data_IF_371502394212
#
_entry.id   IF_371502394212
#
_cell.length_a   1.000
_cell.length_b   1.000
_cell.length_c   1.000
_cell.angle_alpha   90.00
_cell.angle_beta   90.00
_cell.angle_gamma   90.00
#
_symmetry.space_group_name_H-M   'P 1'
#
loop_
_entity.id
_entity.type
_entity.pdbx_description
1 polymer ?
#
# COMPACT_ATOMS: atom_id res chain seq x y z
N UNK A 1 8.94 -22.25 58.88
CA UNK A 1 9.43 -23.23 58.00
C UNK A 1 8.27 -22.95 56.33
N UNK A 2 7.02 -22.39 56.23
CA UNK A 2 6.26 -22.09 55.40
C UNK A 2 6.63 -20.98 54.22
N UNK A 3 7.45 -20.15 55.00
CA UNK A 3 7.42 -18.84 54.31
C UNK A 3 8.45 -19.58 52.83
N UNK A 4 9.79 -19.98 53.23
CA UNK A 4 11.14 -20.38 52.49
C UNK A 4 9.82 -21.69 51.54
N UNK A 5 9.31 -22.48 51.56
CA UNK A 5 8.31 -23.12 50.64
C UNK A 5 7.59 -22.25 49.83
N UNK A 6 6.55 -20.92 50.18
CA UNK A 6 5.77 -19.92 49.56
C UNK A 6 6.93 -19.29 48.89
N UNK A 7 7.84 -18.81 48.65
CA UNK A 7 9.19 -18.04 48.23
C UNK A 7 9.86 -18.83 47.18
N UNK A 8 9.85 -19.88 47.39
CA UNK A 8 10.13 -20.56 46.46
C UNK A 8 9.16 -21.44 45.15
N UNK A 9 8.00 -21.83 46.00
CA UNK A 9 7.08 -21.97 45.29
C UNK A 9 6.62 -20.66 44.15
N UNK A 10 6.34 -18.93 44.36
CA UNK A 10 6.33 -18.03 43.63
C UNK A 10 7.54 -17.78 42.74
N UNK A 11 8.51 -18.30 43.27
CA UNK A 11 10.01 -18.26 42.63
C UNK A 11 10.01 -18.70 41.04
N UNK A 12 9.55 -20.13 41.09
CA UNK A 12 8.96 -21.24 40.10
C UNK A 12 8.06 -20.82 39.20
N UNK A 13 7.29 -20.72 39.64
CA UNK A 13 5.60 -19.95 38.79
C UNK A 13 6.22 -18.78 37.95
N UNK A 14 6.66 -17.63 38.27
CA UNK A 14 7.36 -16.31 37.78
C UNK A 14 8.27 -16.69 36.83
N UNK A 15 9.26 -17.89 37.15
CA UNK A 15 9.86 -18.47 36.16
C UNK A 15 9.32 -19.14 34.80
N UNK A 16 8.64 -19.88 35.03
CA UNK A 16 7.88 -20.87 34.21
C UNK A 16 6.96 -19.56 33.49
N UNK A 17 5.99 -18.66 34.20
CA UNK A 17 5.12 -17.86 33.25
C UNK A 17 6.29 -17.45 32.47
N UNK A 18 7.57 -16.60 32.89
CA UNK A 18 8.94 -15.74 32.19
C UNK A 18 9.32 -16.61 31.06
N UNK A 19 8.96 -17.73 31.13
CA UNK A 19 9.98 -18.73 30.16
C UNK A 19 8.49 -18.85 28.81
N UNK A 20 7.26 -18.75 29.30
CA UNK A 20 6.71 -19.43 28.45
C UNK A 20 6.19 -17.82 27.79
N UNK A 21 6.20 -16.90 28.27
CA UNK A 21 5.81 -15.49 27.90
C UNK A 21 7.31 -15.25 26.88
N UNK A 22 8.29 -15.42 26.95
CA UNK A 22 9.55 -15.62 25.94
C UNK A 22 9.72 -16.45 25.01
N UNK A 23 8.64 -17.13 24.66
CA UNK A 23 8.49 -18.60 23.57
C UNK A 23 7.23 -18.11 23.00
N UNK A 24 6.28 -17.09 23.65
CA UNK A 24 4.90 -16.65 22.88
C UNK A 24 5.37 -15.52 22.13
N UNK A 25 6.45 -14.69 22.58
CA UNK A 25 7.22 -13.60 22.20
C UNK A 25 7.89 -13.57 20.79
N UNK A 26 8.63 -14.59 21.12
CA UNK A 26 9.21 -15.18 20.06
C UNK A 26 8.47 -16.28 18.93
N UNK A 27 7.61 -16.71 19.25
CA UNK A 27 6.52 -17.30 17.95
C UNK A 27 5.45 -16.02 17.63
N UNK A 28 5.43 -15.15 18.37
CA UNK A 28 4.27 -13.89 17.64
C UNK A 28 5.51 -13.53 16.67
N UNK A 29 6.83 -12.79 17.14
CA UNK A 29 7.71 -12.22 16.58
C UNK A 29 8.21 -12.92 15.37
N UNK A 30 8.22 -14.63 15.32
CA UNK A 30 8.31 -15.12 13.67
C UNK A 30 7.15 -15.15 12.92
N UNK A 31 6.11 -15.16 13.27
CA UNK A 31 4.60 -15.23 12.63
C UNK A 31 4.53 -13.46 11.73
N UNK A 32 4.81 -12.59 12.49
CA UNK A 32 5.23 -10.82 12.20
C UNK A 32 6.20 -11.01 11.47
N UNK A 33 7.30 -11.34 11.49
CA UNK A 33 8.37 -11.47 10.07
C UNK A 33 7.41 -12.05 9.03
N UNK A 34 7.32 -13.20 9.43
CA UNK A 34 6.35 -13.93 7.98
C UNK A 34 5.45 -13.11 7.36
N UNK A 35 4.55 -12.56 8.01
CA UNK A 35 3.18 -11.65 7.89
C UNK A 35 4.14 -10.35 6.35
N UNK A 36 5.03 -9.75 7.50
CA UNK A 36 5.75 -8.18 7.00
C UNK A 36 6.38 -9.01 6.06
N UNK A 37 6.80 -10.26 5.73
CA UNK A 37 7.68 -10.32 4.28
C UNK A 37 6.62 -10.99 3.05
N UNK A 38 5.66 -11.37 3.66
CA UNK A 38 4.46 -11.57 2.57
C UNK A 38 4.16 -10.28 2.06
N UNK A 39 3.84 -9.37 2.91
CA UNK A 39 2.86 -7.99 2.45
C UNK A 39 4.05 -7.61 2.15
N UNK A 40 5.33 -7.07 2.03
CA UNK A 40 6.40 -6.71 1.24
C UNK A 40 6.23 -7.19 0.13
N UNK A 41 6.13 -8.63 -0.34
CA UNK A 41 6.55 -9.26 -1.79
C UNK A 41 5.30 -8.32 -2.22
N UNK A 42 3.73 -8.73 -1.89
CA UNK A 42 2.50 -8.14 -2.61
C UNK A 42 2.95 -6.84 -2.74
N UNK A 43 3.29 -5.80 -1.74
CA UNK A 43 3.93 -4.24 -2.40
C UNK A 43 4.90 -3.88 -3.36
N UNK A 44 5.91 -5.18 -3.46
CA UNK A 44 6.83 -4.96 -4.28
C UNK A 44 5.87 -5.42 -5.85
N UNK A 45 5.22 -6.10 -6.35
CA UNK A 45 4.54 -6.90 -6.61
C UNK A 45 3.89 -5.90 -7.51
N UNK A 46 2.77 -5.25 -6.82
CA UNK A 46 2.19 -3.75 -7.03
C UNK A 46 2.72 -2.57 -7.75
N UNK A 47 4.49 -2.21 -6.77
CA UNK A 47 4.97 -1.02 -7.57
C UNK A 47 5.53 -1.27 -8.79
N UNK A 48 5.64 -3.04 -9.11
CA UNK A 48 6.12 -2.91 -10.05
C UNK A 48 5.12 -3.25 -11.65
N UNK A 49 3.82 -3.58 -11.58
CA UNK A 49 2.77 -3.31 -11.99
C UNK A 49 2.46 -1.93 -12.61
N UNK A 50 2.05 -1.16 -10.99
CA UNK A 50 2.18 0.69 -11.11
C UNK A 50 2.89 1.23 -11.96
N UNK A 51 4.06 1.08 -11.94
CA UNK A 51 5.27 1.78 -12.82
C UNK A 51 4.68 1.39 -14.13
N UNK A 52 4.36 0.78 -14.62
CA UNK A 52 3.78 0.29 -16.15
C UNK A 52 3.13 1.42 -16.29
N UNK A 53 2.14 1.13 -15.42
CA UNK A 53 0.72 2.12 -15.79
C UNK A 53 0.98 3.58 -16.00
N UNK A 54 1.32 4.25 -14.82
CA UNK A 54 2.33 5.88 -15.03
C UNK A 54 2.82 5.98 -15.81
N UNK A 55 3.42 5.67 -17.05
CA UNK A 55 4.51 5.64 -18.06
C UNK A 55 3.38 5.58 -19.00
N UNK A 56 2.68 4.66 -19.09
CA UNK A 56 1.42 5.02 -20.63
C UNK A 56 0.42 6.50 -20.04
N UNK A 57 -0.16 6.38 -18.83
CA UNK A 57 -1.24 7.62 -18.48
C UNK A 57 -0.17 8.90 -18.68
N UNK A 58 1.19 8.85 -18.36
CA UNK A 58 2.16 9.99 -18.80
C UNK A 58 2.71 10.54 -19.68
N UNK A 59 2.51 9.02 -21.10
CA UNK A 59 2.78 9.48 -22.46
C UNK A 59 1.17 9.71 -23.05
N UNK A 60 0.18 9.06 -22.91
CA UNK A 60 -1.08 9.83 -23.27
C UNK A 60 -1.38 11.31 -23.07
N UNK A 61 -0.95 11.57 -21.52
CA UNK A 61 -0.79 13.21 -20.97
C UNK A 61 0.00 13.93 -22.13
N UNK A 62 0.98 13.46 -22.43
CA UNK A 62 2.31 14.43 -22.86
C UNK A 62 1.75 14.87 -24.23
N UNK A 63 1.18 13.46 -24.78
CA UNK A 63 0.51 13.47 -26.56
C UNK A 63 -0.78 14.33 -26.35
N UNK A 64 -1.55 14.50 -25.84
CA UNK A 64 -2.72 15.23 -25.90
C UNK A 64 -2.23 16.35 -26.14
N UNK A 65 -1.46 16.97 -24.44
CA UNK A 65 -1.30 18.28 -24.42
C UNK A 65 -0.25 18.85 -25.90
N UNK A 66 0.66 17.90 -25.97
CA UNK A 66 1.36 18.18 -27.58
C UNK A 66 0.25 18.39 -28.60
N UNK A 67 -0.30 18.05 -29.15
CA UNK A 67 -1.60 17.84 -29.69
C UNK A 67 -2.37 19.37 -29.05
N UNK A 68 -2.67 19.36 -28.94
CA UNK A 68 -3.64 20.29 -28.10
C UNK A 68 -3.05 22.29 -28.35
N UNK A 69 -1.38 21.85 -28.12
CA UNK A 69 -0.47 22.88 -28.20
C UNK A 69 -0.50 23.39 -29.69
N UNK A 70 -0.36 22.57 -30.26
CA UNK A 70 -0.28 22.94 -31.72
C UNK A 70 -0.80 22.78 -33.04
N UNK A 71 -2.38 23.14 -31.71
CA UNK A 71 -3.87 23.12 -32.59
C UNK A 71 -3.69 22.47 -33.71
N UNK A 72 -3.60 20.90 -33.34
CA UNK A 72 -3.99 19.87 -33.92
C UNK A 72 -5.90 20.11 -33.92
N UNK A 73 -6.73 19.65 -35.48
CA UNK A 73 -8.05 19.51 -35.14
C UNK A 73 -8.52 18.67 -34.03
N UNK A 74 -9.70 18.91 -33.29
CA UNK A 74 -10.43 18.23 -32.37
C UNK A 74 -10.68 16.69 -32.37
N UNK A 75 -10.92 16.49 -34.32
CA UNK A 75 -11.61 15.19 -34.79
C UNK A 75 -9.86 14.36 -34.96
N UNK A 76 -8.95 15.33 -35.12
CA UNK A 76 -7.65 14.97 -35.41
C UNK A 76 -7.14 13.77 -34.31
N UNK A 77 -7.33 14.67 -33.06
CA UNK A 77 -6.98 14.43 -31.57
C UNK A 77 -7.89 13.09 -31.29
N UNK A 78 -8.83 12.98 -31.88
CA UNK A 78 -10.08 12.14 -31.33
C UNK A 78 -9.69 10.62 -31.65
N UNK A 79 -9.50 10.95 -33.02
CA UNK A 79 -8.69 9.67 -34.09
C UNK A 79 -7.62 9.35 -33.40
N UNK A 80 -6.77 10.16 -33.16
CA UNK A 80 -5.74 9.80 -32.37
C UNK A 80 -5.94 9.38 -30.71
N UNK A 81 -6.40 9.43 -30.29
CA UNK A 81 -7.14 8.76 -28.64
C UNK A 81 -7.32 7.41 -28.91
N UNK A 82 -8.74 7.35 -29.99
CA UNK A 82 -9.14 5.97 -30.62
C UNK A 82 -7.96 5.08 -31.06
N UNK A 83 -7.21 5.71 -31.71
CA UNK A 83 -6.25 4.56 -32.11
C UNK A 83 -4.82 3.67 -30.78
N UNK A 84 -4.84 4.87 -29.93
CA UNK A 84 -3.99 4.28 -28.94
C UNK A 84 -4.77 3.89 -27.46
N UNK A 85 -5.95 3.82 -27.50
CA UNK A 85 -6.61 3.87 -26.35
C UNK A 85 -7.21 2.51 -26.60
N UNK A 86 -6.88 1.27 -26.01
CA UNK A 86 -8.01 -0.02 -26.75
C UNK A 86 -8.47 -0.55 -25.07
N UNK A 87 -8.02 -0.28 -23.91
CA UNK A 87 -8.29 -0.65 -23.01
C UNK A 87 -8.21 0.17 -21.38
N UNK A 88 -9.11 2.08 -21.71
CA UNK A 88 -8.64 2.52 -20.91
C UNK A 88 -9.09 2.11 -19.31
N UNK A 89 -8.19 2.16 -18.62
CA UNK A 89 -8.73 1.72 -16.90
C UNK A 89 -7.99 2.27 -16.10
N UNK A 90 -8.78 2.76 -14.85
CA UNK A 90 -7.74 2.91 -13.88
C UNK A 90 -7.37 1.77 -13.04
N UNK A 91 -6.22 0.95 -13.69
CA UNK A 91 -5.79 -0.08 -12.88
C UNK A 91 -5.13 -0.07 -12.22
N UNK A 92 -5.27 0.39 -10.93
CA UNK A 92 -4.67 0.50 -9.29
C UNK A 92 -4.71 -0.74 -8.92
N UNK A 93 -3.06 -1.12 -9.02
CA UNK A 93 -2.78 -2.26 -8.04
C UNK A 93 -2.54 -2.18 -6.68
N UNK A 94 -3.73 -2.23 -5.82
CA UNK A 94 -3.32 -2.16 -4.25
C UNK A 94 -3.22 -3.60 -4.20
N UNK A 95 -2.13 -4.00 -2.91
CA UNK A 95 -2.04 -5.15 -2.22
C UNK A 95 -3.15 -5.17 -1.26
N UNK A 96 -3.21 -6.37 -0.49
CA UNK A 96 -4.06 -7.00 0.01
C UNK A 96 -2.92 -7.16 1.20
N UNK A 97 -3.18 -6.40 2.11
CA UNK A 97 -2.23 -6.39 3.35
C UNK A 97 -2.69 -6.90 4.40
N UNK A 98 -2.14 -8.21 4.93
CA UNK A 98 -2.55 -8.76 6.37
C UNK A 98 -2.06 -8.09 7.52
N UNK A 99 -3.01 -8.19 8.25
CA UNK A 99 -2.37 -8.18 10.20
C UNK A 99 -3.09 -9.12 10.96
N UNK A 100 -3.08 -10.37 10.91
CA UNK A 100 -3.63 -10.92 11.57
C UNK A 100 -2.67 -11.49 13.04
N UNK A 101 -1.54 -11.21 12.28
CA UNK A 101 -0.10 -11.99 13.23
C UNK A 101 0.33 -10.95 14.12
N UNK A 102 0.01 -9.31 13.87
CA UNK A 102 0.11 -8.38 14.87
C UNK A 102 -1.31 -8.24 15.62
N UNK A 103 -2.46 -8.88 15.14
CA UNK A 103 -3.56 -8.82 15.92
C UNK A 103 -3.73 -9.81 17.00
N UNK A 104 -3.01 -10.91 16.61
CA UNK A 104 -3.15 -12.17 17.40
C UNK A 104 -1.75 -11.94 18.81
N UNK A 105 -1.29 -11.16 18.30
CA UNK A 105 0.02 -10.79 19.17
C UNK A 105 -0.34 -9.71 20.05
N UNK A 106 -0.86 -9.48 19.99
CA UNK A 106 -1.75 -8.20 20.82
C UNK A 106 -2.74 -9.08 21.58
N UNK A 107 -3.81 -9.37 20.98
CA UNK A 107 -4.57 -9.77 21.65
C UNK A 107 -4.20 -11.24 22.60
N UNK A 108 -3.18 -11.99 22.50
CA UNK A 108 -2.38 -12.77 23.73
C UNK A 108 -1.96 -11.90 24.60
N UNK A 109 -1.39 -10.36 24.57
CA UNK A 109 -0.14 -10.31 25.45
C UNK A 109 1.07 -10.97 24.70
N UNK A 110 1.39 -11.24 24.09
CA UNK A 110 2.78 -11.92 23.56
C UNK A 110 3.53 -10.75 23.21
N UNK A 111 3.20 -9.48 22.59
CA UNK A 111 3.42 -8.28 22.27
C UNK A 111 4.36 -7.32 22.78
N UNK A 112 3.61 -7.54 24.75
CA UNK A 112 4.24 -6.43 25.48
C UNK A 112 5.36 -7.60 26.23
N UNK A 113 5.59 -8.73 25.74
CA UNK A 113 7.20 -9.50 25.70
C UNK A 113 7.98 -9.67 24.62
N UNK A 114 7.99 -8.67 23.73
CA UNK A 114 8.79 -8.92 22.54
C UNK A 114 9.59 -7.51 23.01
N UNK A 115 11.32 -7.10 22.71
CA UNK A 115 11.79 -6.78 22.74
C UNK A 115 11.35 -5.23 21.86
N UNK A 116 11.68 -4.37 23.20
CA UNK A 116 11.21 -3.13 22.68
C UNK A 116 11.34 -1.97 21.53
N UNK A 117 12.65 -2.17 20.94
CA UNK A 117 13.53 -2.00 19.27
C UNK A 117 12.78 -3.16 18.48
N UNK A 118 12.26 -4.87 18.50
CA UNK A 118 11.52 -5.41 18.18
C UNK A 118 9.94 -4.73 18.14
N UNK A 119 9.37 -4.33 18.64
CA UNK A 119 7.98 -3.77 19.00
C UNK A 119 8.40 -2.88 18.13
N UNK A 120 8.58 -1.86 18.04
CA UNK A 120 8.89 0.04 17.94
C UNK A 120 8.61 -0.38 16.14
N UNK A 121 9.76 -1.61 15.69
CA UNK A 121 10.11 -1.65 14.17
C UNK A 121 8.50 -2.01 13.64
N UNK A 122 7.82 -3.22 14.45
CA UNK A 122 6.74 -3.97 13.73
C UNK A 122 5.44 -2.91 14.62
N UNK A 123 5.18 -2.16 15.15
CA UNK A 123 4.57 -0.93 14.86
C UNK A 123 4.72 -0.16 14.04
N UNK A 124 5.38 0.66 13.94
CA UNK A 124 6.23 1.57 12.72
C UNK A 124 5.73 1.01 11.23
N UNK A 125 5.94 -0.37 11.04
CA UNK A 125 5.17 -1.01 10.02
C UNK A 125 3.54 -1.11 9.65
N UNK A 126 3.11 -1.78 10.84
CA UNK A 126 1.65 -1.65 10.62
C UNK A 126 0.96 -0.26 11.08
N UNK A 127 2.04 0.63 11.15
CA UNK A 127 1.17 1.97 11.39
C UNK A 127 1.19 2.68 9.89
N UNK A 128 2.35 1.94 8.85
CA UNK A 128 2.35 2.82 7.94
C UNK A 128 1.66 2.78 6.86
N UNK A 129 1.37 0.59 7.09
CA UNK A 129 0.42 0.35 6.30
C UNK A 129 -1.21 0.83 6.31
N UNK A 130 -1.84 1.02 7.69
CA UNK A 130 -3.20 1.66 7.58
C UNK A 130 -2.79 3.16 7.36
N UNK A 131 -2.03 3.46 7.55
CA UNK A 131 -1.64 5.20 6.75
C UNK A 131 -1.59 5.36 5.33
N UNK A 132 -1.03 4.10 4.40
CA UNK A 132 -1.28 3.78 3.43
C UNK A 132 -2.34 3.91 2.71
N UNK A 133 -3.07 3.10 3.07
CA UNK A 133 -4.81 2.80 2.92
C UNK A 133 -5.41 3.86 3.59
N UNK A 134 -5.42 4.52 4.16
CA UNK A 134 -5.83 5.34 4.27
C UNK A 134 -6.01 6.79 3.25
N UNK A 135 -4.50 7.45 2.84
CA UNK A 135 -4.02 8.17 2.08
C UNK A 135 -4.82 8.37 1.02
N UNK A 136 -4.65 6.62 0.22
CA UNK A 136 -5.06 6.22 -0.66
C UNK A 136 -6.34 6.21 -1.26
N UNK A 137 -7.50 6.34 0.22
CA UNK A 137 -9.08 6.29 0.23
C UNK A 137 -9.07 7.65 0.18
N UNK A 138 -8.59 8.55 0.64
CA UNK A 138 -8.64 9.97 0.70
C UNK A 138 -8.37 10.63 -0.65
N UNK A 139 -7.31 10.29 -1.15
CA UNK A 139 -6.74 10.81 -2.78
C UNK A 139 -7.71 10.25 -3.72
N UNK A 140 -8.33 9.19 -3.38
CA UNK A 140 -9.31 8.63 -4.39
C UNK A 140 -10.59 9.63 -4.55
N UNK A 141 -10.73 9.98 -3.08
CA UNK A 141 -11.72 10.71 -2.70
C UNK A 141 -11.92 12.20 -3.37
N UNK A 142 -10.57 12.47 -3.42
CA UNK A 142 -10.33 14.02 -3.06
C UNK A 142 -10.01 14.40 -4.71
N UNK A 143 -9.46 13.86 -5.81
CA UNK A 143 -8.59 13.81 -7.11
C UNK A 143 -9.52 13.53 -8.01
N UNK A 144 -10.47 11.86 -7.91
CA UNK A 144 -11.13 11.60 -8.59
C UNK A 144 -12.14 12.25 -9.12
N UNK A 145 -12.83 12.63 -9.73
CA UNK A 145 -14.17 12.89 -10.16
C UNK A 145 -15.04 11.88 -11.09
N UNK A 146 -15.60 10.62 -10.09
CA UNK A 146 -16.07 9.39 -10.54
C UNK A 146 -17.15 9.46 -11.89
N UNK A 147 -17.87 10.25 -11.73
CA UNK A 147 -19.02 10.68 -12.84
C UNK A 147 -18.58 11.15 -14.25
N UNK A 148 -17.44 11.88 -14.02
CA UNK A 148 -16.96 12.90 -15.07
C UNK A 148 -15.61 11.14 -15.72
N UNK A 149 -15.21 10.55 -15.07
CA UNK A 149 -14.77 9.23 -15.40
C UNK A 149 -15.62 8.43 -16.25
N UNK A 150 -16.82 8.01 -15.46
CA UNK A 150 -17.62 7.00 -16.08
C UNK A 150 -18.00 7.10 -17.64
N UNK A 151 -18.40 9.17 -17.42
CA UNK A 151 -18.62 9.79 -18.48
C UNK A 151 -17.63 9.55 -19.83
N UNK A 152 -16.47 10.19 -19.57
CA UNK A 152 -15.47 10.04 -20.84
C UNK A 152 -15.18 9.15 -21.27
N UNK A 153 -15.54 7.60 -20.35
CA UNK A 153 -15.20 6.07 -20.65
C UNK A 153 -16.38 5.85 -21.92
N UNK A 154 -17.40 6.05 -21.27
CA UNK A 154 -18.59 5.69 -22.16
C UNK A 154 -18.49 7.00 -23.77
N UNK A 155 -18.00 7.83 -23.48
CA UNK A 155 -17.56 8.40 -24.66
C UNK A 155 -16.67 8.12 -25.58
N UNK A 156 -15.53 7.76 -24.76
CA UNK A 156 -14.44 6.77 -25.27
C UNK A 156 -14.72 5.24 -26.26
N UNK A 157 -15.84 4.76 -25.41
CA UNK A 157 -16.20 3.46 -26.07
C UNK A 157 -17.27 4.17 -27.29
N UNK A 158 -18.11 4.76 -27.15
CA UNK A 158 -19.10 5.29 -28.24
C UNK A 158 -18.26 5.88 -29.67
N UNK A 159 -16.78 6.44 -29.12
CA UNK A 159 -15.98 6.84 -30.05
C UNK A 159 -16.12 8.88 -30.60
N UNK A 160 -17.01 9.25 -28.96
CA UNK A 160 -17.29 10.81 -28.80
C UNK A 160 -16.15 11.09 -27.58
N UNK A 161 -15.32 11.16 -27.66
CA UNK A 161 -14.60 10.99 -26.82
C UNK A 161 -13.82 13.03 -27.19
N UNK A 162 -13.96 13.92 -26.48
CA UNK A 162 -13.79 15.46 -26.38
C UNK A 162 -12.49 15.01 -25.40
N UNK A 163 -11.32 15.51 -26.38
CA UNK A 163 -9.98 15.29 -26.33
C UNK A 163 -9.49 16.11 -24.85
N UNK A 164 -9.96 17.59 -24.34
CA UNK A 164 -9.94 18.29 -23.29
C UNK A 164 -10.62 17.65 -21.68
N UNK A 165 -11.95 16.96 -22.03
CA UNK A 165 -12.20 16.32 -20.89
C UNK A 165 -11.53 15.37 -20.55
N UNK A 166 -11.24 14.47 -21.73
CA UNK A 166 -10.53 13.24 -21.78
C UNK A 166 -8.85 13.71 -21.00
N UNK A 167 -8.54 14.89 -21.43
CA UNK A 167 -6.96 14.88 -20.74
C UNK A 167 -6.93 15.25 -19.66
N UNK A 168 -8.00 16.14 -18.99
CA UNK A 168 -8.70 16.17 -17.47
C UNK A 168 -8.93 14.89 -16.80
N UNK A 169 -9.40 13.86 -17.47
CA UNK A 169 -9.61 12.34 -16.51
C UNK A 169 -7.79 11.59 -16.70
N UNK A 170 -7.06 11.75 -17.49
CA UNK A 170 -5.72 10.82 -17.84
C UNK A 170 -4.68 11.58 -17.00
N UNK A 171 -5.12 12.96 -16.71
CA UNK A 171 -4.37 13.55 -15.68
C UNK A 171 -4.58 13.51 -14.07
N UNK A 172 -6.01 13.21 -13.81
CA UNK A 172 -6.24 12.95 -12.70
C UNK A 172 -6.13 11.92 -12.10
N UNK A 173 -6.23 10.68 -13.35
CA UNK A 173 -5.97 9.33 -13.16
C UNK A 173 -4.39 9.05 -12.82
N UNK A 174 -3.32 9.94 -13.82
CA UNK A 174 -1.76 9.78 -13.33
C UNK A 174 -1.75 10.26 -12.10
N UNK A 175 -2.06 11.51 -11.50
CA UNK A 175 -1.56 12.32 -10.27
C UNK A 175 -2.30 10.94 -9.31
N UNK A 176 -3.23 10.32 -9.08
CA UNK A 176 -3.54 9.44 -8.20
C UNK A 176 -2.39 8.34 -8.16
N UNK A 177 -2.51 7.38 -9.34
CA UNK A 177 -1.59 6.53 -9.48
C UNK A 177 0.28 6.51 -9.09
N UNK A 178 0.26 8.05 -9.64
CA UNK A 178 1.95 8.84 -8.75
C UNK A 178 1.86 9.15 -7.34
N UNK A 179 0.52 8.93 -6.64
CA UNK A 179 0.62 9.06 -4.68
C UNK A 179 0.32 7.80 -4.51
N UNK A 180 -0.44 6.81 -5.33
CA UNK A 180 -0.40 5.24 -5.07
C UNK A 180 0.83 4.83 -4.84
N UNK A 181 1.78 4.92 -5.97
CA UNK A 181 2.90 4.12 -6.37
C UNK A 181 3.70 4.92 -5.21
N UNK A 182 3.95 6.36 -4.87
CA UNK A 182 4.64 7.50 -3.58
C UNK A 182 4.87 6.82 -2.25
N UNK A 183 3.10 6.63 -2.16
CA UNK A 183 2.58 5.93 -1.00
C UNK A 183 3.13 4.39 -0.72
N UNK A 184 3.04 3.29 -1.63
CA UNK A 184 3.19 1.84 -1.76
C UNK A 184 5.15 1.80 -1.62
N UNK A 185 5.84 2.71 -2.47
CA UNK A 185 6.87 2.68 -1.99
C UNK A 185 7.76 3.21 -0.62
N UNK A 186 6.70 4.27 0.43
CA UNK A 186 7.57 4.77 1.18
C UNK A 186 7.00 3.23 2.19
N UNK A 187 5.79 2.41 2.23
CA UNK A 187 5.28 1.12 2.81
C UNK A 187 6.68 -0.05 2.12
N UNK A 188 6.77 0.19 1.56
CA UNK A 188 7.98 -0.97 1.24
C UNK A 188 9.12 -0.68 1.76
N UNK A 189 9.63 0.31 2.14
CA UNK A 189 11.05 0.75 3.11
C UNK A 189 10.74 1.01 4.57
N UNK A 190 9.54 1.21 5.23
CA UNK A 190 9.11 0.81 6.53
C UNK A 190 9.05 -0.96 6.72
N UNK A 191 8.95 -1.40 5.51
CA UNK A 191 8.49 -2.86 6.03
C UNK A 191 9.87 -3.53 5.99
N UNK A 192 10.86 -3.14 5.14
CA UNK A 192 12.11 -3.19 5.08
C UNK A 192 13.18 -3.04 6.22
N UNK A 193 13.11 -1.90 6.49
CA UNK A 193 13.51 -1.45 8.12
C UNK A 193 12.41 -2.32 9.48
N UNK A 194 11.54 -2.64 9.11
CA UNK A 194 11.18 -3.53 10.41
C UNK A 194 11.55 -4.91 10.17
N UNK A 195 12.22 -5.52 9.00
CA UNK A 195 12.98 -6.78 9.07
C UNK A 195 13.88 -7.10 9.06
N UNK A 196 14.95 -5.83 8.86
CA UNK A 196 16.40 -5.65 8.89
C UNK A 196 16.85 -5.80 10.81
N UNK A 197 17.30 -6.97 11.45
CA UNK A 197 17.97 -6.78 12.11
C UNK A 197 19.40 -6.30 12.76
N UNK A 198 19.80 -5.52 11.49
CA UNK A 198 20.97 -5.32 11.27
C UNK A 198 21.03 -3.62 11.45
N UNK A 199 20.21 -2.78 11.92
CA UNK A 199 20.82 -1.28 12.07
C UNK A 199 20.93 -0.93 13.62
N UNK A 200 21.58 -0.47 14.31
CA UNK A 200 22.66 -0.10 15.76
C UNK A 200 22.08 -0.36 16.59
#
# INVERSE_FOLDING_TARGET
>A
MIVLSILTALGLEAWIERVHHQHAAEAASEQIDAEIRTNLAEVSEALAVDTHQVDSLTRIRNTLEQDLKSNVSNKDIQQHILSQVDDFNLNLRWPTLRHEAWDVAVANQSASWIDSKRMYRYSAAYASQREADSKLTANLQLIINGPRMTDNMTDLRSGSVEPREFLHVVAQMEVVQHQAKSSLSQLQKRMQSALDVSAH
#
